data_IF_837839524413
#
_entry.id   IF_837839524413
#
_cell.length_a   1.000
_cell.length_b   1.000
_cell.length_c   1.000
_cell.angle_alpha   90.00
_cell.angle_beta   90.00
_cell.angle_gamma   90.00
#
_symmetry.space_group_name_H-M   'P 1'
#
loop_
_entity.id
_entity.type
_entity.pdbx_description
1 polymer ?
#
# COMPACT_ATOMS: atom_id res chain seq x y z
N UNK A 1 -12.31 31.88 -5.78
CA UNK A 1 -12.62 30.98 -4.45
C UNK A 1 -13.52 30.26 -4.14
N UNK A 2 -14.34 30.16 -4.35
CA UNK A 2 -15.27 29.37 -4.45
C UNK A 2 -14.88 28.19 -5.38
N UNK A 3 -14.43 28.83 -6.35
CA UNK A 3 -13.66 27.43 -7.84
C UNK A 3 -12.89 26.63 -6.81
N UNK A 4 -11.50 26.92 -6.24
CA UNK A 4 -10.83 26.54 -5.71
C UNK A 4 -11.00 25.76 -4.73
N UNK A 5 -12.49 25.75 -4.04
CA UNK A 5 -12.76 25.11 -3.16
C UNK A 5 -13.50 23.54 -3.58
N UNK A 6 -13.99 23.45 -4.89
CA UNK A 6 -14.73 22.56 -5.42
C UNK A 6 -13.74 22.06 -6.23
N UNK A 7 -12.67 22.00 -6.66
CA UNK A 7 -11.62 21.76 -7.51
C UNK A 7 -10.35 20.75 -5.89
N UNK A 8 -10.41 21.25 -5.05
CA UNK A 8 -9.84 20.10 -4.29
C UNK A 8 -11.15 19.00 -3.44
N UNK A 9 -12.64 19.51 -3.67
CA UNK A 9 -13.20 18.54 -3.61
C UNK A 9 -13.09 17.30 -4.21
N UNK A 10 -13.13 17.86 -6.07
CA UNK A 10 -13.32 16.88 -6.38
C UNK A 10 -11.37 16.06 -6.84
N UNK A 11 -10.48 16.56 -6.24
CA UNK A 11 -9.03 16.16 -6.34
C UNK A 11 -9.47 15.20 -5.20
N UNK A 12 -9.87 15.41 -3.97
CA UNK A 12 -10.23 14.27 -3.01
C UNK A 12 -11.16 12.91 -3.39
N UNK A 13 -11.86 13.53 -3.90
CA UNK A 13 -12.87 11.93 -4.57
C UNK A 13 -11.89 11.47 -5.44
N UNK A 14 -11.22 12.53 -6.41
CA UNK A 14 -10.55 11.49 -7.64
C UNK A 14 -9.23 10.32 -7.08
N UNK A 15 -8.45 11.64 -6.03
CA UNK A 15 -7.75 10.50 -5.36
C UNK A 15 -8.37 8.97 -4.90
N UNK A 16 -9.21 8.92 -4.01
CA UNK A 16 -9.81 8.05 -3.62
C UNK A 16 -10.26 6.83 -4.91
N UNK A 17 -10.70 7.78 -5.80
CA UNK A 17 -10.73 6.77 -7.36
C UNK A 17 -9.77 6.05 -8.01
N UNK A 18 -8.62 7.21 -8.11
CA UNK A 18 -7.71 6.33 -8.25
C UNK A 18 -6.77 5.58 -8.23
N UNK A 19 -6.47 5.12 -6.40
CA UNK A 19 -6.27 4.67 -5.92
C UNK A 19 -7.33 3.13 -5.78
N UNK A 20 -8.55 3.28 -5.97
CA UNK A 20 -9.03 1.94 -5.90
C UNK A 20 -9.02 0.91 -7.33
N UNK A 21 -9.23 2.10 -8.02
CA UNK A 21 -9.58 2.00 -9.92
C UNK A 21 -7.91 1.92 -10.50
N UNK A 22 -7.55 3.01 -10.09
CA UNK A 22 -6.24 2.27 -11.54
C UNK A 22 -4.55 2.02 -10.51
N UNK A 23 -4.47 2.63 -9.23
CA UNK A 23 -3.53 1.79 -8.49
C UNK A 23 -3.51 0.37 -8.46
N UNK A 24 -4.99 -0.09 -7.94
CA UNK A 24 -5.54 -1.32 -7.23
C UNK A 24 -5.35 -2.18 -8.69
N UNK A 25 -6.60 -1.21 -9.81
CA UNK A 25 -6.16 -2.46 -10.83
C UNK A 25 -5.00 -2.88 -11.99
N UNK A 26 -4.10 -1.56 -11.81
CA UNK A 26 -2.51 -1.95 -12.27
C UNK A 26 -1.71 -2.73 -12.04
N UNK A 27 -1.88 -2.99 -10.53
CA UNK A 27 -0.64 -3.53 -9.23
C UNK A 27 -1.43 -5.05 -9.49
N UNK A 28 -2.68 -5.32 -9.67
CA UNK A 28 -3.51 -6.75 -9.95
C UNK A 28 -2.95 -7.41 -11.35
N UNK A 29 -3.08 -6.36 -12.41
CA UNK A 29 -2.68 -6.51 -13.85
C UNK A 29 -1.20 -7.24 -13.96
N UNK A 30 -0.17 -6.35 -13.20
CA UNK A 30 1.15 -6.42 -13.46
C UNK A 30 1.80 -7.89 -12.11
N UNK A 31 1.07 -7.89 -11.11
CA UNK A 31 1.16 -9.31 -10.51
C UNK A 31 0.51 -10.48 -11.29
N UNK A 32 -0.86 -10.61 -12.07
CA UNK A 32 -1.33 -11.46 -12.89
C UNK A 32 -0.84 -11.83 -14.26
N UNK A 33 0.10 -11.31 -14.78
CA UNK A 33 0.80 -11.29 -15.73
C UNK A 33 2.25 -12.23 -15.35
N UNK A 34 2.56 -12.30 -13.92
CA UNK A 34 3.97 -12.91 -13.41
C UNK A 34 3.36 -14.33 -13.24
N UNK A 35 1.75 -13.78 -12.72
CA UNK A 35 1.47 -14.92 -11.30
C UNK A 35 -0.16 -15.09 -11.38
N UNK A 36 -0.79 -16.24 -13.01
CA UNK A 36 -2.16 -16.39 -13.29
C UNK A 36 -3.15 -16.10 -12.29
N UNK A 37 -2.87 -16.15 -10.87
CA UNK A 37 -3.66 -17.01 -9.63
C UNK A 37 -3.10 -16.25 -8.57
N UNK A 38 -3.07 -14.99 -8.16
CA UNK A 38 -2.67 -14.27 -7.00
C UNK A 38 -3.48 -14.76 -5.64
N UNK A 39 -3.27 -15.52 -4.77
CA UNK A 39 -3.71 -15.28 -3.12
C UNK A 39 -2.93 -14.37 -2.33
N UNK A 40 -4.25 -13.73 -1.60
CA UNK A 40 -3.59 -13.00 -0.81
C UNK A 40 -4.55 -13.43 1.15
N UNK A 41 -4.23 -12.77 1.76
CA UNK A 41 -5.10 -12.80 3.16
C UNK A 41 -6.26 -12.43 3.12
N UNK A 42 -6.99 -13.23 3.04
CA UNK A 42 -9.09 -12.28 3.22
C UNK A 42 -8.86 -11.86 4.42
N UNK A 43 -8.97 -12.22 5.41
CA UNK A 43 -8.97 -11.28 7.14
C UNK A 43 -8.54 -10.04 7.22
N UNK A 44 -7.56 -9.76 6.29
CA UNK A 44 -6.43 -8.40 6.22
C UNK A 44 -7.27 -7.47 5.37
N UNK A 45 -7.92 -8.27 3.75
CA UNK A 45 -8.61 -7.62 2.72
C UNK A 45 -9.94 -6.88 3.26
N UNK A 46 -10.69 -7.84 3.79
CA UNK A 46 -11.83 -8.12 4.41
C UNK A 46 -12.39 -6.93 5.08
N UNK A 47 -11.49 -6.71 6.24
CA UNK A 47 -10.82 -5.35 7.22
C UNK A 47 -10.96 -4.19 6.41
N UNK A 48 -9.56 -4.12 5.31
CA UNK A 48 -9.80 -2.94 4.36
C UNK A 48 -11.03 -2.72 3.78
N UNK A 49 -11.91 -3.48 2.94
CA UNK A 49 -12.86 -3.53 2.29
C UNK A 49 -14.28 -2.84 3.39
N UNK A 50 -14.15 -3.64 4.82
CA UNK A 50 -15.39 -2.63 5.70
C UNK A 50 -14.72 -1.61 6.04
N UNK A 51 -13.65 -1.04 6.36
CA UNK A 51 -13.30 0.29 5.98
C UNK A 51 -13.83 1.06 5.04
N UNK A 52 -13.06 0.87 4.10
CA UNK A 52 -13.27 1.43 2.83
C UNK A 52 -14.86 1.62 2.56
N UNK A 53 -16.06 1.03 2.65
CA UNK A 53 -17.57 0.95 2.49
C UNK A 53 -17.60 2.05 3.37
N UNK A 54 -17.40 1.64 5.15
CA UNK A 54 -17.59 2.50 5.78
C UNK A 54 -17.12 4.36 5.53
N UNK A 55 -15.97 4.67 5.21
CA UNK A 55 -15.46 5.45 4.25
C UNK A 55 -16.18 6.52 3.62
N UNK A 56 -16.52 5.19 2.54
CA UNK A 56 -17.75 5.67 1.20
C UNK A 56 -18.88 5.89 1.64
N UNK A 57 -19.50 5.46 2.46
CA UNK A 57 -21.15 5.59 3.41
C UNK A 57 -20.57 7.21 4.08
N UNK A 58 -19.66 7.37 5.23
CA UNK A 58 -20.06 8.29 5.79
C UNK A 58 -19.66 9.57 4.44
N UNK A 59 -18.90 9.80 3.47
CA UNK A 59 -18.67 10.89 2.97
C UNK A 59 -19.67 11.35 2.06
N UNK A 60 -20.72 10.15 1.82
CA UNK A 60 -22.12 9.97 1.24
C UNK A 60 -23.23 11.08 1.62
N UNK A 61 -23.36 10.92 3.40
CA UNK A 61 -23.93 11.52 4.19
C UNK A 61 -24.13 13.39 4.35
N UNK A 62 -22.94 13.69 4.16
CA UNK A 62 -23.59 15.16 4.03
C UNK A 62 -23.64 15.68 2.99
N UNK A 63 -23.12 14.83 1.56
CA UNK A 63 -24.00 15.33 0.19
C UNK A 63 -25.41 14.89 0.52
N UNK A 64 -25.94 13.88 1.06
CA UNK A 64 -27.41 13.37 1.18
C UNK A 64 -28.16 14.16 1.86
N UNK A 65 -27.45 15.01 3.47
CA UNK A 65 -27.60 15.69 4.12
C UNK A 65 -28.30 17.40 3.50
N UNK A 66 -27.09 17.60 2.48
CA UNK A 66 -27.59 19.13 1.83
C UNK A 66 -28.67 18.66 0.74
N UNK A 67 -28.33 17.35 0.12
CA UNK A 67 -29.56 17.68 -1.04
C UNK A 67 -31.15 17.55 -0.51
N UNK A 68 -31.20 17.29 1.35
CA UNK A 68 -32.46 17.54 1.56
C UNK A 68 -32.94 18.99 2.26
N UNK A 69 -31.95 19.69 2.49
CA UNK A 69 -32.02 20.77 3.72
C UNK A 69 -32.33 21.94 2.32
N UNK A 70 -31.61 21.99 1.02
CA UNK A 70 -31.17 22.53 -0.44
C UNK A 70 -32.38 23.52 -0.52
N UNK A 71 -33.59 23.63 0.00
CA UNK A 71 -34.66 24.31 0.38
C UNK A 71 -34.63 25.72 0.95
N UNK A 72 -33.82 24.81 2.21
CA UNK A 72 -33.86 25.78 3.29
C UNK A 72 -33.05 27.37 3.12
N UNK A 73 -33.47 28.78 3.53
CA UNK A 73 -32.64 29.93 3.30
C UNK A 73 -31.05 29.52 4.24
N UNK A 74 -30.83 28.88 5.30
CA UNK A 74 -29.67 28.37 6.10
C UNK A 74 -29.32 27.27 5.76
N UNK A 75 -29.21 26.88 4.79
CA UNK A 75 -28.85 25.31 3.82
C UNK A 75 -27.40 25.02 4.00
N UNK A 76 -26.63 26.03 3.19
CA UNK A 76 -25.38 26.30 3.41
C UNK A 76 -24.67 26.24 4.95
N UNK A 77 -25.35 26.93 5.73
CA UNK A 77 -24.70 27.24 7.35
C UNK A 77 -25.00 25.91 7.63
N UNK A 78 -26.40 25.64 7.58
CA UNK A 78 -26.81 24.00 8.48
C UNK A 78 -25.62 22.85 7.74
N UNK A 79 -25.41 23.11 6.52
CA UNK A 79 -24.44 21.97 5.80
C UNK A 79 -23.15 22.28 6.59
N UNK A 80 -22.42 23.06 6.64
CA UNK A 80 -21.35 23.43 6.87
C UNK A 80 -21.20 23.24 8.41
N UNK A 81 -22.21 23.23 9.24
CA UNK A 81 -21.69 22.80 10.61
C UNK A 81 -21.89 21.28 11.44
N UNK A 82 -22.63 20.71 9.54
CA UNK A 82 -22.62 18.96 9.71
C UNK A 82 -21.77 18.79 9.24
N UNK A 83 -21.01 18.85 8.45
CA UNK A 83 -19.48 18.68 7.58
C UNK A 83 -18.18 18.42 8.47
N UNK A 84 -18.41 19.77 9.34
CA UNK A 84 -17.26 19.77 10.39
C UNK A 84 -18.21 18.84 11.47
N UNK A 85 -19.19 18.48 12.05
CA UNK A 85 -19.32 17.33 13.04
C UNK A 85 -18.70 15.91 12.54
N UNK A 86 -19.40 15.95 11.09
CA UNK A 86 -19.09 14.50 9.95
C UNK A 86 -17.61 14.35 10.59
N UNK A 87 -16.70 15.15 10.08
CA UNK A 87 -15.40 15.14 9.98
C UNK A 87 -14.78 15.08 11.56
N UNK A 88 -15.32 15.35 12.22
CA UNK A 88 -14.41 15.11 13.35
C UNK A 88 -14.84 13.40 14.16
N UNK A 89 -16.10 13.12 13.82
CA UNK A 89 -16.30 11.43 13.55
C UNK A 89 -15.51 11.13 12.91
N UNK A 90 -15.08 11.39 11.36
CA UNK A 90 -13.94 10.46 10.80
C UNK A 90 -12.90 10.57 11.67
N UNK A 91 -12.43 11.31 11.60
CA UNK A 91 -11.34 11.43 12.49
C UNK A 91 -10.91 10.29 13.63
N UNK A 92 -12.17 10.54 14.56
CA UNK A 92 -12.13 9.58 15.67
C UNK A 92 -11.62 8.29 15.20
N UNK A 93 -12.85 7.53 14.12
CA UNK A 93 -12.96 6.30 13.34
C UNK A 93 -11.47 6.26 12.63
N UNK A 94 -10.52 7.01 12.87
CA UNK A 94 -9.64 6.78 11.50
C UNK A 94 -8.33 6.68 12.96
N UNK A 95 -8.25 7.33 13.99
CA UNK A 95 -7.51 6.95 15.32
C UNK A 95 -8.05 5.79 15.99
N UNK A 96 -8.99 4.93 15.70
CA UNK A 96 -9.17 3.54 16.10
C UNK A 96 -8.94 2.95 15.21
N UNK A 97 -9.12 2.88 13.78
CA UNK A 97 -8.40 2.10 13.08
C UNK A 97 -6.88 2.07 13.22
N UNK A 98 -5.97 3.54 13.23
CA UNK A 98 -4.68 3.50 13.65
C UNK A 98 -4.07 2.37 15.18
N UNK A 99 -5.17 2.85 16.06
CA UNK A 99 -5.33 2.10 17.20
C UNK A 99 -4.91 0.35 16.87
N UNK A 100 -6.26 -0.52 16.33
CA UNK A 100 -6.46 -1.52 15.80
C UNK A 100 -5.03 -2.12 15.13
N UNK A 101 -4.80 -1.33 13.92
CA UNK A 101 -3.91 -1.50 13.06
C UNK A 101 -2.29 -1.95 14.15
N UNK A 102 -2.00 -0.87 14.84
CA UNK A 102 -0.29 -0.78 15.51
C UNK A 102 -0.57 -1.77 16.88
N UNK A 103 -1.89 -1.29 17.36
CA UNK A 103 -1.78 -2.53 19.07
C UNK A 103 -2.23 -3.22 18.77
N UNK A 104 -3.76 -4.05 18.16
CA UNK A 104 -4.48 -5.25 18.73
C UNK A 104 -4.01 -6.06 17.44
N UNK A 105 -4.05 -5.35 16.03
CA UNK A 105 -3.77 -6.86 15.42
C UNK A 105 -2.78 -6.84 14.14
N UNK A 106 -1.64 -6.29 15.22
CA UNK A 106 -0.20 -6.25 14.08
C UNK A 106 -0.21 -7.29 13.47
N UNK A 107 -0.19 -8.53 14.08
CA UNK A 107 -0.44 -9.83 12.83
C UNK A 107 -1.15 -10.10 11.81
N UNK A 108 -1.83 -9.12 11.62
CA UNK A 108 -2.48 -9.36 10.47
C UNK A 108 -1.87 -8.34 8.90
N UNK A 109 -1.06 -7.01 9.45
CA UNK A 109 -0.73 -5.98 9.00
C UNK A 109 1.24 -6.86 8.46
N UNK A 110 1.26 -8.12 8.93
CA UNK A 110 2.75 -8.15 9.06
C UNK A 110 2.90 -8.60 7.29
N UNK A 111 3.77 -8.44 6.66
CA UNK A 111 3.95 -9.12 5.11
C UNK A 111 4.11 -10.17 5.27
N UNK A 112 3.80 -11.48 4.58
CA UNK A 112 3.57 -12.40 4.74
C UNK A 112 5.70 -12.93 4.30
N UNK A 113 6.42 -13.63 5.19
CA UNK A 113 7.50 -13.85 4.57
C UNK A 113 7.55 -14.42 3.31
N UNK A 114 7.83 -13.87 2.13
CA UNK A 114 7.75 -14.65 0.50
C UNK A 114 8.79 -15.86 1.06
N UNK A 115 7.98 -17.14 1.36
CA UNK A 115 9.12 -18.51 1.21
C UNK A 115 9.26 -19.17 -0.36
N UNK A 116 10.15 -17.93 -0.31
CA UNK A 116 10.72 -17.60 -2.38
C UNK A 116 11.35 -19.32 -2.45
N UNK A 117 10.42 -20.26 -2.38
CA UNK A 117 10.85 -21.30 -2.88
C UNK A 117 11.40 -21.12 -4.83
N UNK A 118 12.44 -21.13 -4.90
CA UNK A 118 12.71 -20.54 -6.10
C UNK A 118 13.14 -21.59 -7.19
N UNK A 119 12.65 -23.06 -6.96
CA UNK A 119 12.83 -24.09 -7.75
C UNK A 119 11.78 -24.08 -9.29
N UNK A 120 10.63 -22.62 -8.89
CA UNK A 120 9.61 -23.44 -9.67
C UNK A 120 9.19 -22.40 -10.84
N UNK A 121 10.05 -21.33 -10.86
CA UNK A 121 9.71 -19.94 -11.58
C UNK A 121 10.10 -20.45 -13.15
N UNK A 122 9.33 -20.69 -14.15
CA UNK A 122 9.69 -20.49 -15.67
C UNK A 122 10.28 -19.54 -16.39
N UNK A 123 11.84 -19.82 -17.44
CA UNK A 123 12.62 -18.95 -17.45
C UNK A 123 12.30 -18.20 -18.10
N UNK A 124 10.93 -17.54 -18.83
CA UNK A 124 10.11 -16.67 -19.36
C UNK A 124 9.87 -15.65 -18.16
N UNK A 125 9.99 -16.09 -17.28
CA UNK A 125 9.16 -15.01 -16.12
C UNK A 125 10.17 -14.45 -15.35
N UNK A 126 11.66 -15.40 -15.20
CA UNK A 126 13.10 -14.64 -14.74
C UNK A 126 13.01 -13.54 -15.74
N UNK A 127 13.26 -13.68 -16.84
CA UNK A 127 13.08 -12.71 -18.10
C UNK A 127 12.20 -11.22 -18.23
N UNK A 128 11.13 -11.25 -17.59
CA UNK A 128 10.16 -10.26 -17.52
C UNK A 128 10.31 -9.77 -15.92
N UNK A 129 10.60 -10.44 -15.06
CA UNK A 129 10.93 -9.95 -13.87
C UNK A 129 12.40 -9.21 -13.69
N UNK A 130 13.26 -9.59 -14.59
CA UNK A 130 14.32 -8.95 -14.62
C UNK A 130 14.17 -7.63 -15.45
N UNK A 131 13.77 -7.58 -16.49
CA UNK A 131 13.27 -6.54 -17.17
C UNK A 131 12.36 -5.01 -16.23
N UNK A 132 11.65 -5.60 -15.32
CA UNK A 132 10.93 -4.92 -14.42
C UNK A 132 12.41 -4.57 -13.64
N UNK A 133 12.39 -5.50 -12.91
CA UNK A 133 13.73 -4.73 -11.71
C UNK A 133 14.76 -3.65 -12.36
N UNK A 134 15.07 -4.11 -14.03
CA UNK A 134 16.19 -2.99 -14.23
C UNK A 134 15.27 -1.53 -14.76
N UNK A 135 14.29 -1.74 -14.84
CA UNK A 135 12.93 -0.97 -15.07
C UNK A 135 13.02 0.31 -13.67
N UNK A 136 13.05 -0.28 -13.07
CA UNK A 136 12.45 0.02 -11.70
C UNK A 136 13.49 -0.13 -10.58
N UNK A 137 14.67 -0.82 -11.27
CA UNK A 137 16.10 -1.14 -10.02
C UNK A 137 16.87 0.44 -10.19
N UNK A 138 17.15 1.48 -11.50
CA UNK A 138 17.75 2.20 -11.22
C UNK A 138 17.18 3.71 -10.12
N UNK A 139 15.79 3.08 -9.57
CA UNK A 139 15.30 4.04 -9.00
C UNK A 139 15.99 3.92 -6.75
N UNK A 140 16.65 2.76 -6.87
CA UNK A 140 17.19 2.18 -5.25
C UNK A 140 18.50 2.03 -5.38
N UNK A 141 19.15 2.31 -6.27
CA UNK A 141 20.65 1.73 -6.45
C UNK A 141 21.26 3.00 -5.97
N UNK A 142 21.81 3.52 -4.95
CA UNK A 142 23.01 3.32 -4.47
C UNK A 142 23.19 3.93 -2.92
N UNK A 143 24.09 3.41 -2.15
CA UNK A 143 25.33 3.56 -1.60
C UNK A 143 26.31 2.49 -1.27
N UNK A 144 27.73 2.96 -2.02
CA UNK A 144 29.02 2.24 -1.56
C UNK A 144 29.50 1.43 -0.64
N UNK A 145 30.08 0.12 -0.95
CA UNK A 145 31.31 -0.10 -0.35
C UNK A 145 31.87 -0.83 -1.51
N UNK A 146 33.05 -0.59 -1.52
CA UNK A 146 34.40 -1.25 -1.61
C UNK A 146 34.24 -2.72 -0.94
N UNK A 147 35.12 -3.47 -1.42
CA UNK A 147 36.52 -4.24 -0.94
C UNK A 147 36.20 -5.53 -2.27
N UNK A 148 37.91 -5.06 -2.97
CA UNK A 148 38.23 -6.28 -3.71
C UNK A 148 38.32 -7.47 -2.77
N UNK A 149 38.04 -9.07 -3.62
CA UNK A 149 39.79 -10.07 -3.71
C UNK A 149 39.13 -11.35 -4.46
N UNK A 150 40.16 -11.06 -5.24
CA UNK A 150 40.21 -12.14 -6.39
C UNK A 150 40.31 -13.38 -6.03
N UNK A 151 39.98 -14.62 -6.64
CA UNK A 151 40.57 -16.15 -6.33
C UNK A 151 39.09 -17.07 -7.21
N UNK A 152 39.57 -17.53 -8.49
CA UNK A 152 39.65 -18.98 -9.02
C UNK A 152 38.87 -19.74 -8.64
N UNK A 153 38.45 -20.74 -9.22
CA UNK A 153 38.81 -22.26 -9.59
C UNK A 153 37.49 -22.85 -9.69
N UNK A 154 37.25 -23.37 -10.53
CA UNK A 154 36.42 -24.33 -11.58
C UNK A 154 36.93 -25.64 -10.80
N UNK A 155 35.47 -26.33 -10.56
CA UNK A 155 35.27 -28.11 -10.94
C UNK A 155 34.11 -28.02 -10.57
N UNK A 156 33.12 -28.73 -11.79
CA UNK A 156 32.58 -29.48 -11.31
C UNK A 156 32.27 -30.98 -10.67
N UNK A 157 31.91 -31.63 -10.28
CA UNK A 157 31.71 -33.17 -10.78
C UNK A 157 30.44 -33.61 -10.87
N UNK A 158 30.19 -34.31 -12.07
CA UNK A 158 29.60 -35.66 -12.44
C UNK A 158 28.15 -36.01 -11.72
N UNK A 159 27.54 -36.61 -12.66
CA UNK A 159 26.10 -37.33 -12.49
C UNK A 159 26.67 -38.61 -11.72
N UNK A 160 25.78 -38.81 -10.84
CA UNK A 160 26.03 -40.47 -10.37
C UNK A 160 24.22 -41.22 -10.29
N UNK A 161 23.44 -41.61 -11.33
CA UNK A 161 22.31 -42.69 -10.82
C UNK A 161 22.61 -43.37 -10.08
N UNK A 162 21.77 -43.47 -9.38
CA UNK A 162 21.92 -44.86 -8.54
C UNK A 162 19.90 -45.04 -8.07
N UNK A 163 19.34 -46.25 -8.79
CA UNK A 163 18.30 -47.15 -9.24
C UNK A 163 17.71 -47.36 -7.72
N UNK A 164 16.28 -47.36 -8.25
CA UNK A 164 15.43 -47.98 -7.01
C UNK A 164 15.28 -49.27 -6.09
N UNK A 165 15.11 -49.82 -5.94
CA UNK A 165 14.62 -50.73 -4.59
C UNK A 165 13.58 -50.63 -4.05
N UNK A 166 12.92 -52.11 -3.35
CA UNK A 166 11.63 -51.15 -2.56
C UNK A 166 11.76 -51.72 -1.35
N UNK A 167 10.66 -51.54 -0.57
CA UNK A 167 9.99 -51.79 1.03
C UNK A 167 9.64 -53.05 1.02
N UNK A 168 10.18 -53.29 2.40
CA UNK A 168 9.46 -54.49 3.09
C UNK A 168 8.55 -53.55 4.91
N UNK A 169 7.62 -53.54 4.84
CA UNK A 169 6.70 -53.49 6.47
C UNK A 169 7.29 -54.31 7.24
N UNK A 170 7.37 -53.82 8.49
CA UNK A 170 7.34 -54.58 9.94
C UNK A 170 7.31 -53.51 11.07
N UNK A 171 6.10 -54.37 11.66
CA UNK A 171 5.89 -53.64 12.72
C UNK A 171 6.82 -53.78 13.97
N UNK A 172 6.38 -53.40 15.48
CA UNK A 172 7.56 -53.09 16.27
C UNK A 172 7.42 -54.19 17.48
N UNK A 173 9.05 -54.36 18.09
CA UNK A 173 8.72 -55.30 19.24
C UNK A 173 10.07 -54.71 19.64
N UNK A 174 10.42 -54.46 21.11
CA UNK A 174 11.56 -54.40 22.00
C UNK A 174 12.68 -53.77 22.28
N UNK A 175 12.84 -52.63 23.00
CA UNK A 175 14.35 -52.03 22.89
C UNK A 175 14.83 -52.95 24.60
N UNK A 176 15.98 -53.49 24.12
CA UNK A 176 17.05 -53.06 25.35
C UNK A 176 18.24 -52.46 25.39
N UNK A 177 18.95 -52.03 26.69
CA UNK A 177 19.62 -50.85 26.31
C UNK A 177 20.86 -50.89 26.58
N UNK A 178 22.22 -50.82 25.56
CA UNK A 178 23.56 -51.32 25.62
C UNK A 178 25.01 -50.14 26.17
N UNK A 179 25.63 -50.30 27.14
CA UNK A 179 26.11 -49.15 27.85
C UNK A 179 27.41 -48.77 27.03
N UNK A 180 27.57 -47.59 26.82
CA UNK A 180 29.07 -47.54 26.62
C UNK A 180 29.64 -46.28 25.26
N UNK A 181 29.08 -45.11 25.58
CA UNK A 181 29.94 -43.66 25.07
C UNK A 181 31.26 -42.94 25.99
N UNK A 182 31.90 -42.99 26.04
CA UNK A 182 32.85 -42.28 26.69
C UNK A 182 32.57 -40.80 26.58
N UNK A 183 32.36 -39.90 28.21
CA UNK A 183 32.71 -38.44 28.81
C UNK A 183 34.10 -37.92 27.62
N UNK A 184 33.41 -37.09 27.00
CA UNK A 184 34.55 -36.10 26.50
C UNK A 184 34.64 -34.84 27.55
N UNK A 185 36.05 -34.61 27.84
CA UNK A 185 36.33 -33.69 28.45
C UNK A 185 35.59 -32.00 28.86
N UNK A 186 35.46 -32.04 30.10
CA UNK A 186 34.82 -30.48 30.31
C UNK A 186 35.34 -28.95 30.17
N UNK A 187 36.77 -29.39 29.31
CA UNK A 187 37.61 -28.31 29.18
C UNK A 187 37.47 -27.12 28.01
N UNK A 188 36.08 -27.55 27.37
CA UNK A 188 36.17 -26.02 26.09
C UNK A 188 34.51 -25.69 26.21
N UNK A 189 34.15 -25.41 27.45
CA UNK A 189 32.90 -24.58 28.21
C UNK A 189 33.29 -23.47 28.30
N UNK A 190 34.96 -22.72 29.02
CA UNK A 190 34.98 -21.17 29.13
C UNK A 190 35.31 -20.38 27.88
N UNK A 191 35.24 -20.90 26.91
CA UNK A 191 35.70 -19.67 25.94
C UNK A 191 34.08 -18.62 25.64
N UNK A 192 33.14 -19.70 25.73
CA UNK A 192 31.99 -19.38 24.73
C UNK A 192 31.03 -18.32 25.53
N UNK A 193 31.71 -18.19 27.09
CA UNK A 193 30.86 -16.74 27.90
C UNK A 193 31.62 -15.48 27.40
N UNK A 194 33.26 -15.41 27.09
CA UNK A 194 33.49 -14.33 26.63
C UNK A 194 32.68 -13.67 25.65
N UNK A 195 32.97 -14.10 24.38
CA UNK A 195 31.92 -13.98 22.83
C UNK A 195 30.78 -13.07 23.59
N UNK A 196 30.18 -13.79 24.35
CA UNK A 196 28.23 -12.82 24.06
C UNK A 196 28.55 -11.80 24.81
N UNK A 197 29.71 -10.95 26.12
CA UNK A 197 29.63 -9.93 26.44
C UNK A 197 29.84 -8.09 25.95
N UNK A 198 30.53 -8.85 24.50
CA UNK A 198 31.34 -7.99 23.97
C UNK A 198 30.02 -6.34 22.75
N UNK A 199 29.10 -7.30 22.61
CA UNK A 199 28.27 -6.58 21.81
C UNK A 199 26.86 -6.05 21.96
N UNK A 200 26.77 -4.70 23.39
CA UNK A 200 25.18 -4.31 23.61
C UNK A 200 25.57 -2.56 23.06
N UNK A 201 27.06 -2.24 22.62
CA UNK A 201 26.63 -0.81 22.76
C UNK A 201 26.65 -0.15 21.17
N UNK A 202 27.45 -1.04 20.01
CA UNK A 202 27.17 -0.92 18.82
C UNK A 202 26.15 -1.11 17.44
N UNK A 203 25.16 -1.86 18.36
CA UNK A 203 23.79 -1.84 17.36
C UNK A 203 22.95 -0.72 17.90
N UNK A 204 23.07 0.05 19.19
CA UNK A 204 22.02 0.98 19.52
C UNK A 204 22.36 1.93 18.75
N UNK A 205 23.71 2.22 18.77
CA UNK A 205 24.10 3.62 17.78
C UNK A 205 23.59 3.81 16.30
N UNK A 206 23.95 2.49 15.80
CA UNK A 206 23.67 2.17 14.41
C UNK A 206 21.76 2.39 13.95
N UNK A 207 21.00 1.78 15.10
CA UNK A 207 19.53 2.02 14.87
C UNK A 207 18.93 3.26 15.08
N UNK A 208 19.81 4.35 16.00
CA UNK A 208 19.41 5.95 16.12
C UNK A 208 20.00 6.45 14.93
N UNK A 209 21.25 5.94 14.62
CA UNK A 209 21.45 7.06 13.36
C UNK A 209 20.54 6.50 11.99
N UNK A 210 20.32 5.64 11.87
CA UNK A 210 19.57 5.03 10.80
C UNK A 210 17.80 5.69 10.91
N UNK A 211 17.35 5.87 12.34
CA UNK A 211 16.00 6.33 12.15
C UNK A 211 16.04 7.85 12.19
N UNK A 212 17.00 8.81 12.48
CA UNK A 212 17.61 10.02 12.13
C UNK A 212 17.61 10.33 10.66
N UNK A 213 18.17 9.65 10.38
CA UNK A 213 18.24 9.63 8.71
C UNK A 213 17.56 9.39 8.12
N UNK A 214 16.28 8.10 8.31
CA UNK A 214 15.18 7.89 7.37
C UNK A 214 14.50 9.36 7.98
N UNK A 215 14.04 10.07 9.17
CA UNK A 215 13.17 10.94 9.52
C UNK A 215 14.05 12.66 8.51
N UNK A 216 15.06 12.75 8.49
CA UNK A 216 15.46 13.56 7.85
C UNK A 216 15.14 13.54 6.05
N UNK A 217 15.60 12.35 5.71
CA UNK A 217 15.09 11.75 4.23
C UNK A 217 13.61 12.50 4.47
N UNK A 218 12.96 11.65 5.06
CA UNK A 218 11.07 12.13 5.10
C UNK A 218 10.38 13.36 5.07
N UNK A 219 11.71 14.07 5.81
CA UNK A 219 11.42 15.99 6.11
C UNK A 219 11.87 16.56 4.77
N UNK A 220 12.64 16.19 4.30
CA UNK A 220 13.54 16.82 3.03
C UNK A 220 12.30 16.45 1.92
N UNK A 221 11.85 15.23 2.23
CA UNK A 221 11.23 14.69 0.63
C UNK A 221 9.75 15.14 0.41
N UNK A 222 9.43 15.42 1.87
CA UNK A 222 7.77 15.99 2.31
C UNK A 222 8.09 17.21 1.57
N UNK A 223 9.46 18.44 1.98
CA UNK A 223 9.53 19.41 1.77
C UNK A 223 9.37 19.79 0.12
N UNK A 224 10.69 19.26 -0.42
CA UNK A 224 10.45 19.09 -2.19
C UNK A 224 9.10 18.72 -2.66
N UNK A 225 8.20 17.64 -2.07
CA UNK A 225 7.24 17.64 -2.60
C UNK A 225 5.96 18.84 -2.32
N UNK A 226 5.84 19.35 -1.57
CA UNK A 226 5.06 20.49 -0.90
C UNK A 226 5.67 21.99 -2.32
N UNK A 227 6.83 22.04 -2.42
CA UNK A 227 7.45 22.75 -3.28
C UNK A 227 7.02 22.44 -5.16
N UNK A 228 7.06 21.10 -5.29
CA UNK A 228 6.83 20.82 -6.54
C UNK A 228 5.15 20.44 -6.68
N UNK A 229 4.69 20.75 -5.65
CA UNK A 229 2.72 21.04 -5.59
C UNK A 229 2.54 22.38 -6.21
N UNK A 230 3.35 23.41 -5.40
CA UNK A 230 3.21 24.79 -5.42
C UNK A 230 3.60 25.08 -6.84
N UNK A 231 4.53 24.57 -7.35
CA UNK A 231 4.73 24.83 -8.89
C UNK A 231 3.08 24.35 -10.01
N UNK A 232 3.20 23.14 -9.58
CA UNK A 232 1.95 21.95 -10.18
C UNK A 232 0.73 23.21 -10.05
N UNK A 233 0.33 23.46 -9.41
CA UNK A 233 -1.18 24.68 -8.70
C UNK A 233 -0.84 25.61 -9.19
N UNK A 234 0.24 26.38 -9.39
CA UNK A 234 0.79 27.72 -10.20
C UNK A 234 0.62 27.47 -11.91
N UNK A 235 0.91 26.12 -12.27
CA UNK A 235 0.77 25.76 -13.74
C UNK A 235 -0.57 25.32 -13.92
N UNK A 236 -1.41 25.01 -13.04
CA UNK A 236 -2.92 24.74 -13.39
C UNK A 236 -3.69 25.96 -13.57
N UNK A 237 -3.90 26.68 -12.63
CA UNK A 237 -4.54 28.22 -12.81
C UNK A 237 -3.84 28.94 -14.44
N UNK A 238 -2.68 28.71 -15.03
CA UNK A 238 -2.84 29.51 -16.21
C UNK A 238 -3.47 28.58 -17.23
N UNK A 239 -3.80 26.87 -16.81
CA UNK A 239 -4.22 26.35 -17.84
C UNK A 239 -5.54 26.45 -18.28
N UNK A 240 -5.91 26.45 -16.63
CA UNK A 240 -7.90 26.81 -16.52
C UNK A 240 -8.02 28.16 -16.71
N UNK A 241 -7.25 29.07 -16.72
CA UNK A 241 -7.01 30.87 -17.71
C UNK A 241 -7.58 30.94 -18.76
N UNK A 242 -7.31 29.14 -19.97
CA UNK A 242 -6.69 29.19 -21.12
C UNK A 242 -8.12 28.32 -21.84
N UNK A 243 -8.89 28.14 -20.66
CA UNK A 243 -9.96 27.48 -21.06
C UNK A 243 -9.98 25.78 -21.70
N UNK A 244 -8.56 25.12 -21.73
CA UNK A 244 -8.36 24.03 -22.28
C UNK A 244 -8.47 22.78 -21.52
N UNK A 245 -8.92 23.10 -20.32
CA UNK A 245 -9.40 21.63 -19.73
C UNK A 245 -10.70 22.47 -18.60
N UNK A 246 -11.72 21.04 -18.67
CA UNK A 246 -12.47 21.43 -17.58
C UNK A 246 -11.91 20.89 -16.10
N UNK A 247 -12.61 22.43 -15.32
CA UNK A 247 -11.91 22.36 -13.96
C UNK A 247 -12.37 21.45 -12.74
N UNK A 248 -13.63 20.59 -13.46
CA UNK A 248 -14.01 18.99 -12.82
C UNK A 248 -12.92 18.18 -13.59
N UNK A 249 -12.55 17.98 -14.90
CA UNK A 249 -11.83 17.32 -15.20
C UNK A 249 -10.74 16.90 -14.82
N UNK A 250 -9.97 18.09 -14.30
CA UNK A 250 -8.62 17.92 -13.78
C UNK A 250 -8.27 17.83 -12.59
N UNK A 251 -9.44 18.72 -11.49
CA UNK A 251 -9.77 18.20 -10.25
C UNK A 251 -10.03 16.58 -10.01
N UNK A 252 -10.88 16.42 -11.14
CA UNK A 252 -10.72 14.62 -10.90
C UNK A 252 -10.18 13.69 -11.40
N UNK A 253 -9.47 13.63 -11.98
CA UNK A 253 -8.54 13.01 -13.14
C UNK A 253 -7.15 13.44 -12.79
N UNK A 254 -6.74 14.74 -13.64
CA UNK A 254 -5.22 14.92 -13.49
C UNK A 254 -4.45 15.25 -12.31
N UNK A 255 -5.06 16.12 -11.68
CA UNK A 255 -4.90 16.05 -10.42
C UNK A 255 -4.05 14.94 -9.21
N UNK A 256 -5.13 14.06 -9.08
CA UNK A 256 -5.41 12.23 -8.24
C UNK A 256 -4.32 11.53 -8.99
N UNK A 257 -4.15 11.85 -10.46
CA UNK A 257 -3.56 10.75 -10.85
C UNK A 257 -1.55 11.11 -10.86
N UNK A 258 -1.63 12.19 -10.93
CA UNK A 258 -0.03 13.24 -10.24
C UNK A 258 -0.18 12.81 -9.36
N UNK A 259 -0.77 12.89 -8.14
CA UNK A 259 -0.68 12.84 -7.01
C UNK A 259 -0.42 11.57 -6.18
N UNK A 260 -0.80 10.45 -6.58
CA UNK A 260 -0.81 9.15 -6.42
C UNK A 260 0.10 8.24 -7.51
N UNK A 261 0.88 8.73 -7.99
CA UNK A 261 2.20 8.34 -8.40
C UNK A 261 3.01 7.07 -8.04
N UNK A 262 3.41 7.99 -6.69
CA UNK A 262 4.46 7.02 -5.86
C UNK A 262 3.15 5.76 -5.45
N UNK A 263 2.67 6.07 -5.00
CA UNK A 263 1.29 5.01 -4.38
C UNK A 263 1.86 3.86 -5.59
N UNK A 264 0.69 4.28 -6.85
CA UNK A 264 1.13 3.32 -8.21
C UNK A 264 2.41 2.34 -8.40
N UNK A 265 3.39 3.24 -8.05
CA UNK A 265 4.38 2.22 -8.56
C UNK A 265 4.94 1.70 -7.47
N UNK A 266 4.65 1.97 -6.54
CA UNK A 266 5.03 0.92 -5.12
C UNK A 266 3.80 -0.03 -5.08
N UNK A 267 2.64 0.09 -5.79
CA UNK A 267 1.61 -1.09 -5.59
C UNK A 267 2.19 -2.20 -7.01
N UNK A 268 2.56 -1.74 -7.86
CA UNK A 268 2.99 -2.54 -9.08
C UNK A 268 4.06 -3.45 -8.53
N UNK A 269 5.21 -2.74 -8.60
CA UNK A 269 6.58 -3.15 -7.92
C UNK A 269 6.14 -4.32 -6.78
N UNK A 270 5.20 -4.04 -5.58
CA UNK A 270 5.43 -5.13 -4.81
C UNK A 270 4.38 -6.41 -5.24
N UNK A 271 3.35 -6.09 -6.22
CA UNK A 271 2.41 -7.30 -6.72
C UNK A 271 3.68 -8.13 -7.93
N UNK A 272 4.35 -7.26 -8.13
CA UNK A 272 5.27 -8.03 -9.42
C UNK A 272 6.46 -8.90 -8.75
N UNK A 273 6.27 -8.48 -7.24
CA UNK A 273 7.14 -8.89 -6.37
C UNK A 273 6.50 -10.64 -5.77
N UNK A 274 5.44 -10.80 -6.14
CA UNK A 274 4.51 -11.49 -5.72
C UNK A 274 3.58 -11.24 -4.33
N UNK A 275 3.88 -9.82 -4.07
CA UNK A 275 3.30 -9.43 -2.59
C UNK A 275 2.14 -8.87 -2.84
N UNK A 276 0.98 -9.86 -3.04
CA UNK A 276 -0.74 -9.33 -3.36
C UNK A 276 -1.24 -8.67 -1.95
N UNK A 277 -0.95 -9.08 -0.83
CA UNK A 277 -1.30 -8.23 0.64
C UNK A 277 -1.07 -6.85 0.52
N UNK A 278 0.38 -6.40 0.03
CA UNK A 278 0.92 -5.10 0.10
C UNK A 278 1.00 -4.78 -0.67
N UNK A 279 0.24 -4.63 -2.11
CA UNK A 279 -0.46 -3.98 -3.12
C UNK A 279 -1.88 -3.40 -2.91
N UNK A 280 -2.40 -4.67 -1.92
CA UNK A 280 -3.89 -4.47 -1.56
C UNK A 280 -3.76 -3.41 -0.64
N UNK A 281 -3.19 -3.42 0.45
CA UNK A 281 -2.69 -2.85 1.22
C UNK A 281 -2.27 -1.16 0.95
N UNK A 282 -1.63 -1.07 0.08
CA UNK A 282 -1.11 0.49 -0.38
C UNK A 282 -2.11 0.87 -0.85
N UNK A 283 -3.24 0.44 -2.15
CA UNK A 283 -4.19 0.96 -2.39
C UNK A 283 -5.37 1.11 -1.91
N UNK A 284 -5.87 0.12 -1.10
CA UNK A 284 -7.40 0.52 -0.05
C UNK A 284 -7.05 1.35 0.86
N UNK A 285 -5.31 1.04 1.54
CA UNK A 285 -5.05 1.97 2.65
C UNK A 285 -5.30 3.34 2.36
N UNK A 286 -4.76 3.44 1.40
CA UNK A 286 -4.49 4.74 0.64
C UNK A 286 -5.97 5.98 0.62
N UNK A 287 -6.33 5.02 -0.16
CA UNK A 287 -7.93 5.64 -0.44
C UNK A 287 -9.24 5.64 1.04
N UNK A 288 -8.35 4.69 2.10
CA UNK A 288 -9.15 5.03 3.07
C UNK A 288 -8.55 6.35 3.87
N UNK A 289 -6.97 6.49 4.20
CA UNK A 289 -6.21 7.07 4.39
C UNK A 289 -6.87 8.57 3.78
N UNK A 290 -7.40 8.72 2.86
CA UNK A 290 -7.85 9.84 2.23
C UNK A 290 -9.12 10.13 2.39
N UNK A 291 -9.88 9.47 2.51
CA UNK A 291 -11.11 9.45 3.09
C UNK A 291 -11.14 9.67 4.73
N UNK A 292 -10.60 8.99 5.49
CA UNK A 292 -11.02 9.22 7.12
C UNK A 292 -10.23 10.12 7.59
N UNK A 293 -9.29 10.41 7.14
CA UNK A 293 -8.06 11.64 7.60
C UNK A 293 -7.83 12.50 6.69
N UNK A 294 -7.24 12.41 5.23
CA UNK A 294 -6.94 14.21 4.81
C UNK A 294 -8.27 15.01 4.39
N UNK A 295 -9.70 14.39 4.15
CA UNK A 295 -10.79 14.87 3.64
C UNK A 295 -11.61 15.21 4.87
N UNK A 296 -11.27 14.56 6.42
CA UNK A 296 -11.89 15.78 7.50
C UNK A 296 -10.62 16.67 7.82
N UNK A 297 -9.67 16.35 7.74
CA UNK A 297 -8.53 17.29 8.31
C UNK A 297 -8.99 18.89 7.27
N UNK A 298 -8.66 18.51 6.15
CA UNK A 298 -9.33 19.81 4.99
C UNK A 298 -10.08 20.54 5.80
N UNK A 299 -11.22 20.13 5.86
CA UNK A 299 -12.46 20.87 6.30
C UNK A 299 -12.20 21.55 7.96
N UNK A 300 -11.46 20.50 8.86
CA UNK A 300 -11.19 21.54 9.96
C UNK A 300 -10.15 22.97 9.98
N UNK A 301 -9.35 22.36 8.82
CA UNK A 301 -8.11 23.53 8.98
C UNK A 301 -8.82 24.10 8.35
N UNK A 302 -9.58 24.60 7.70
CA UNK A 302 -10.47 25.75 6.31
C UNK A 302 -11.35 26.15 7.44
N UNK A 303 -11.43 25.43 8.38
CA UNK A 303 -12.81 26.21 9.69
C UNK A 303 -11.71 26.88 10.03
N UNK A 304 -10.58 26.31 10.87
CA UNK A 304 -9.62 27.66 11.76
C UNK A 304 -9.14 28.38 10.96
N UNK A 305 -9.20 28.63 9.15
CA UNK A 305 -8.82 29.85 8.47
C UNK A 305 -10.31 30.59 7.73
N UNK A 306 -11.53 30.38 8.77
CA UNK A 306 -12.49 30.74 8.28
C UNK A 306 -13.20 30.67 7.14
N UNK A 307 -12.74 29.56 6.36
CA UNK A 307 -13.03 29.42 5.05
C UNK A 307 -14.36 28.59 4.70
N UNK A 308 -15.67 28.45 4.19
CA UNK A 308 -16.14 27.76 4.20
C UNK A 308 -16.43 26.66 3.85
N UNK A 309 -15.39 25.04 3.96
CA UNK A 309 -14.99 23.98 3.15
C UNK A 309 -16.21 23.16 3.91
N UNK A 310 -16.64 22.56 3.36
CA UNK A 310 -18.14 21.33 3.44
C UNK A 310 -16.93 20.20 2.76
N UNK A 311 -17.90 19.10 3.27
CA UNK A 311 -18.21 17.41 2.40
C UNK A 311 -18.88 17.46 1.40
N UNK A 312 -19.44 18.47 1.37
CA UNK A 312 -20.40 18.17 0.13
C UNK A 312 -19.70 17.78 -1.07
N UNK A 313 -20.32 17.00 -1.91
CA UNK A 313 -19.13 16.75 -3.14
C UNK A 313 -20.51 16.58 -4.27
N UNK A 314 -19.55 16.76 -5.56
CA UNK A 314 -20.26 16.26 -6.56
C UNK A 314 -21.23 14.99 -6.77
N UNK A 315 -22.11 14.80 -7.26
CA UNK A 315 -23.27 14.22 -7.22
C UNK A 315 -22.55 12.85 -7.96
N UNK A 316 -22.12 12.94 -9.38
CA UNK A 316 -21.29 12.10 -10.42
C UNK A 316 -20.04 11.96 -10.14
N UNK A 317 -19.04 12.55 -9.12
CA UNK A 317 -18.29 11.92 -8.42
C UNK A 317 -18.80 10.87 -7.57
N UNK A 318 -19.79 11.24 -6.68
CA UNK A 318 -20.06 10.48 -5.33
C UNK A 318 -20.71 9.12 -5.67
N UNK A 319 -21.96 8.88 -6.81
CA UNK A 319 -21.83 8.03 -7.06
C UNK A 319 -20.64 6.96 -7.67
N UNK A 320 -19.77 7.69 -8.67
CA UNK A 320 -18.69 6.93 -9.33
C UNK A 320 -18.24 6.63 -8.39
N UNK A 321 -17.93 7.24 -6.40
CA UNK A 321 -17.03 6.40 -5.49
C UNK A 321 -17.81 5.05 -5.25
N UNK A 322 -18.78 5.52 -4.89
CA UNK A 322 -20.27 4.49 -4.62
C UNK A 322 -19.41 3.72 -5.67
N UNK A 323 -19.89 3.33 -6.89
CA UNK A 323 -20.35 2.03 -8.02
C UNK A 323 -18.43 1.50 -7.56
N UNK A 324 -17.37 2.26 -7.65
CA UNK A 324 -16.05 1.61 -7.35
C UNK A 324 -15.97 0.95 -6.22
N UNK A 325 -16.28 1.81 -4.99
CA UNK A 325 -16.30 0.94 -3.86
C UNK A 325 -17.01 -0.11 -3.54
N UNK A 326 -18.44 -0.71 -4.58
CA UNK A 326 -19.05 -1.63 -4.85
C UNK A 326 -18.25 -2.61 -5.21
N UNK A 327 -17.74 -2.44 -6.24
CA UNK A 327 -16.90 -3.10 -7.90
C UNK A 327 -15.79 -3.85 -7.03
N UNK A 328 -14.78 -2.93 -6.37
CA UNK A 328 -13.30 -3.43 -5.62
C UNK A 328 -14.16 -4.45 -4.32
N UNK A 329 -15.22 -4.06 -3.37
CA UNK A 329 -15.45 -4.90 -2.56
C UNK A 329 -15.95 -6.52 -3.13
N UNK A 330 -16.95 -6.30 -4.52
CA UNK A 330 -17.40 -7.98 -5.13
C UNK A 330 -15.54 -8.62 -5.37
N UNK A 331 -14.82 -7.87 -5.79
CA UNK A 331 -13.52 -8.27 -7.03
C UNK A 331 -12.43 -8.66 -5.62
N UNK A 332 -12.44 -8.02 -4.92
CA UNK A 332 -10.94 -8.48 -3.68
C UNK A 332 -11.65 -9.15 -2.39
N UNK A 333 -12.71 -9.42 -2.46
CA UNK A 333 -13.55 -10.10 -1.32
C UNK A 333 -13.13 -12.05 -1.44
N UNK A 334 -12.79 -12.16 -2.80
CA UNK A 334 -12.83 -13.38 -3.21
C UNK A 334 -11.15 -14.49 -2.83
N UNK A 335 -10.59 -13.45 -2.53
CA UNK A 335 -9.37 -14.07 -1.46
C UNK A 335 -8.38 -14.60 -2.96
N UNK A 336 -8.68 -14.13 -3.98
CA UNK A 336 -7.81 -14.55 -5.13
C UNK A 336 -8.31 -13.23 -6.34
N UNK A 337 -7.32 -13.15 -6.90
CA UNK A 337 -7.28 -12.29 -8.12
C UNK A 337 -6.84 -12.66 -9.41
N UNK A 338 -7.04 -12.37 -10.28
CA UNK A 338 -6.67 -12.45 -11.97
C UNK A 338 -6.29 -11.27 -12.84
N UNK A 339 -5.60 -11.05 -13.65
CA UNK A 339 -5.30 -10.11 -14.51
C UNK A 339 -6.58 -9.35 -15.10
N UNK A 340 -7.64 -10.10 -15.73
CA UNK A 340 -8.93 -10.08 -15.87
C UNK A 340 -9.53 -8.86 -15.08
N UNK A 341 -10.08 -8.88 -13.70
CA UNK A 341 -10.09 -8.41 -12.83
C UNK A 341 -9.11 -6.57 -12.50
N UNK A 342 -8.30 -6.88 -12.62
CA UNK A 342 -7.25 -5.79 -12.93
C UNK A 342 -7.66 -5.01 -14.20
N UNK A 343 -7.80 -5.27 -15.20
CA UNK A 343 -8.04 -4.78 -16.56
C UNK A 343 -9.59 -4.16 -16.51
N UNK A 344 -10.65 -5.15 -15.49
CA UNK A 344 -11.77 -4.38 -15.26
C UNK A 344 -11.89 -2.66 -14.89
N UNK A 345 -10.84 -2.78 -13.42
CA UNK A 345 -10.90 -1.56 -12.66
C UNK A 345 -10.36 -0.88 -13.97
N UNK A 346 -8.84 -0.83 -14.57
CA UNK A 346 -8.94 0.16 -15.46
C UNK A 346 -9.87 0.74 -16.03
N UNK A 347 -10.20 -0.04 -17.00
CA UNK A 347 -11.41 0.37 -18.07
C UNK A 347 -12.58 0.88 -17.46
N UNK A 348 -12.82 0.53 -16.11
CA UNK A 348 -13.72 1.38 -14.68
C UNK A 348 -13.31 2.66 -14.92
N UNK A 349 -11.91 3.02 -14.55
CA UNK A 349 -11.19 4.23 -14.29
C UNK A 349 -10.85 4.96 -15.34
N UNK A 350 -11.04 4.62 -16.57
CA UNK A 350 -10.71 4.85 -18.14
C UNK A 350 -12.12 5.56 -18.73
N UNK A 351 -12.90 4.58 -18.16
CA UNK A 351 -14.94 5.00 -18.36
C UNK A 351 -14.99 6.36 -17.31
N UNK A 352 -14.66 6.75 -16.68
CA UNK A 352 -15.05 7.93 -15.46
C UNK A 352 -13.98 9.30 -16.39
N UNK A 353 -13.12 8.56 -16.51
CA UNK A 353 -11.90 10.32 -16.94
C UNK A 353 -12.33 10.82 -18.71
#
# INVERSE_FOLDING_TARGET
MKDNIKVVQASLLGSILVNLLLVLGSAIIAGGILSPDQTYNNDLTQSYVGLLNLTVACLMIPTAFYGSVKSIKSADHMSLAFSRGVSVILLIIYFLYLFFQFNTHKHLFRPRAAGIQVADIPAERHAIRSSLEELFGDIESNPSADDSITGESSRQPEMREVSAAPFPDQSPEDIHPEPGVPLLNSTERHDQSDFRKAQPHRCKNKVFANRIYSLILLVTSTVLIAICAEFFASSFDVLNEKGILGESFVGLIVIPVAGNVAENVTAVMVAARDQMDLAISVALGSAIQIGLLVAPVIVLVAWGLGKPMTLHFDYFGLITLVGSGILVSFLVLKGKTNYLEGAILCASFAAIS
#
